data_IF_987037603717
#
_entry.id   IF_987037603717
#
_cell.length_a   1.000
_cell.length_b   1.000
_cell.length_c   1.000
_cell.angle_alpha   90.00
_cell.angle_beta   90.00
_cell.angle_gamma   90.00
#
_symmetry.space_group_name_H-M   'P 1'
#
loop_
_entity.id
_entity.type
_entity.pdbx_description
1 polymer ?
#
# COMPACT_ATOMS: atom_id res chain seq x y z
N UNK A 1 -43.98 5.22 80.29
CA UNK A 1 -42.75 5.15 79.81
C UNK A 1 -42.24 4.38 78.85
N UNK A 2 -42.82 2.74 77.90
CA UNK A 2 -42.85 2.61 77.08
C UNK A 2 -43.51 2.47 75.47
N UNK A 3 -44.53 3.49 75.22
CA UNK A 3 -44.79 4.29 74.52
C UNK A 3 -43.91 5.61 73.73
N UNK A 4 -43.03 6.00 74.78
CA UNK A 4 -42.19 6.91 74.13
C UNK A 4 -40.69 6.29 73.52
N UNK A 5 -40.75 5.20 73.84
CA UNK A 5 -38.97 4.81 73.51
C UNK A 5 -39.52 3.71 72.13
N UNK A 6 -40.73 3.07 71.89
CA UNK A 6 -41.05 2.78 70.67
C UNK A 6 -41.54 4.13 69.76
N UNK A 7 -41.81 4.78 69.58
CA UNK A 7 -41.97 6.15 69.39
C UNK A 7 -40.61 6.58 68.66
N UNK A 8 -40.19 6.92 69.97
CA UNK A 8 -38.58 7.30 69.20
C UNK A 8 -37.29 6.01 68.13
N UNK A 9 -37.84 4.74 68.55
CA UNK A 9 -37.20 4.06 68.07
C UNK A 9 -37.60 3.70 66.16
N UNK A 10 -38.93 4.02 66.32
CA UNK A 10 -40.03 4.51 64.83
C UNK A 10 -39.16 5.48 63.87
N UNK A 11 -39.20 6.83 64.78
CA UNK A 11 -38.45 7.86 64.17
C UNK A 11 -36.99 7.83 63.55
N UNK A 12 -36.08 6.79 64.84
CA UNK A 12 -34.82 6.65 63.69
C UNK A 12 -34.60 5.66 62.55
N UNK A 13 -35.60 4.94 62.85
CA UNK A 13 -35.74 3.39 61.56
C UNK A 13 -35.77 4.38 60.36
N UNK A 14 -36.95 5.55 60.36
CA UNK A 14 -37.51 6.25 59.22
C UNK A 14 -36.87 7.03 58.98
N UNK A 15 -35.82 7.83 59.49
CA UNK A 15 -34.44 8.48 59.27
C UNK A 15 -33.11 7.79 58.73
N UNK A 16 -33.03 6.82 58.73
CA UNK A 16 -31.88 5.63 58.39
C UNK A 16 -32.42 5.28 57.35
N UNK A 17 -33.85 5.02 57.46
CA UNK A 17 -34.67 4.78 55.70
C UNK A 17 -34.29 5.77 54.60
N UNK A 18 -34.34 7.20 55.09
CA UNK A 18 -34.11 8.05 54.00
C UNK A 18 -32.89 8.26 53.53
N UNK A 19 -32.09 8.29 54.73
CA UNK A 19 -30.36 8.15 54.51
C UNK A 19 -30.38 7.33 52.99
N UNK A 20 -30.78 6.15 53.64
CA UNK A 20 -30.06 5.22 52.84
C UNK A 20 -31.02 4.92 51.29
N UNK A 21 -32.18 5.41 51.07
CA UNK A 21 -32.67 6.03 49.77
C UNK A 21 -32.20 6.79 48.73
N UNK A 22 -31.43 7.91 49.70
CA UNK A 22 -30.60 9.01 49.05
C UNK A 22 -29.45 8.24 48.57
N UNK A 23 -28.92 7.56 49.13
CA UNK A 23 -27.35 6.39 48.74
C UNK A 23 -28.03 5.55 47.69
N UNK A 24 -29.06 4.94 47.41
CA UNK A 24 -29.47 4.07 46.61
C UNK A 24 -29.45 5.14 45.30
N UNK A 25 -30.04 5.84 45.62
CA UNK A 25 -30.61 7.11 44.46
C UNK A 25 -29.64 7.72 43.73
N UNK A 26 -27.89 8.13 44.79
CA UNK A 26 -27.26 8.42 43.78
C UNK A 26 -26.18 7.13 43.02
N UNK A 27 -26.40 5.76 43.48
CA UNK A 27 -26.18 4.93 42.93
C UNK A 27 -26.75 4.51 41.59
N UNK A 28 -28.15 4.26 41.84
CA UNK A 28 -28.87 4.51 40.27
C UNK A 28 -28.68 5.28 39.36
N UNK A 29 -28.45 6.46 39.78
CA UNK A 29 -28.55 7.17 38.47
C UNK A 29 -27.24 7.20 37.65
N UNK A 30 -25.83 6.60 38.54
CA UNK A 30 -24.77 6.16 37.46
C UNK A 30 -25.91 5.40 36.20
N UNK A 31 -26.33 4.16 36.61
CA UNK A 31 -26.80 3.25 35.78
C UNK A 31 -27.49 3.93 34.74
N UNK A 32 -27.91 5.02 35.24
CA UNK A 32 -29.51 5.25 33.92
C UNK A 32 -28.08 5.65 32.46
N UNK A 33 -26.88 5.88 32.66
CA UNK A 33 -26.44 6.40 31.75
C UNK A 33 -25.90 5.26 30.80
N UNK A 34 -27.23 5.48 29.88
CA UNK A 34 -26.54 4.30 28.48
C UNK A 34 -25.50 4.86 27.37
N UNK A 35 -24.50 5.93 27.25
CA UNK A 35 -24.08 5.22 27.19
C UNK A 35 -22.36 5.49 27.20
N UNK A 36 -21.08 4.62 27.27
CA UNK A 36 -20.74 4.29 27.41
C UNK A 36 -19.23 5.37 28.11
N UNK A 37 -19.29 6.58 26.93
CA UNK A 37 -18.35 7.78 27.24
C UNK A 37 -18.65 8.97 28.36
N UNK A 38 -20.11 8.81 28.18
CA UNK A 38 -20.71 9.91 28.83
C UNK A 38 -20.80 8.89 30.42
N UNK A 39 -20.74 8.00 30.60
CA UNK A 39 -20.66 6.55 31.48
C UNK A 39 -19.60 7.15 32.12
N UNK A 40 -17.89 7.12 31.33
CA UNK A 40 -16.41 7.40 32.15
C UNK A 40 -16.48 8.96 32.54
N UNK A 41 -17.11 9.83 31.45
CA UNK A 41 -16.80 11.01 32.24
C UNK A 41 -17.52 11.20 33.23
N UNK A 42 -18.58 10.66 33.97
CA UNK A 42 -19.77 10.41 35.20
C UNK A 42 -18.60 10.07 36.32
N UNK A 43 -17.88 9.09 35.88
CA UNK A 43 -18.07 7.96 36.91
C UNK A 43 -17.19 8.68 38.47
N UNK A 44 -16.17 9.19 37.62
CA UNK A 44 -15.21 10.19 39.41
C UNK A 44 -16.06 10.90 40.27
N UNK A 45 -17.02 11.50 39.27
CA UNK A 45 -17.91 12.74 40.13
C UNK A 45 -18.76 12.06 40.63
N UNK A 46 -19.36 11.18 40.37
CA UNK A 46 -20.54 10.38 41.02
C UNK A 46 -19.72 9.93 42.48
N UNK A 47 -18.83 8.69 42.14
CA UNK A 47 -17.96 8.17 43.57
C UNK A 47 -17.42 9.27 44.51
N UNK A 48 -17.27 10.61 43.76
CA UNK A 48 -17.01 11.32 44.77
C UNK A 48 -18.03 12.12 45.84
N UNK A 49 -19.04 12.37 44.92
CA UNK A 49 -20.40 12.87 45.54
C UNK A 49 -20.73 11.50 46.41
N UNK A 50 -21.34 10.43 46.26
CA UNK A 50 -21.36 9.18 46.79
C UNK A 50 -20.37 9.31 48.32
N UNK A 51 -19.08 9.36 48.44
CA UNK A 51 -18.59 9.86 49.26
C UNK A 51 -18.56 10.41 50.12
N UNK A 52 -19.30 12.14 49.98
CA UNK A 52 -19.50 13.16 50.31
C UNK A 52 -20.95 12.29 51.09
N UNK A 53 -21.98 12.04 50.31
CA UNK A 53 -23.33 11.54 50.85
C UNK A 53 -22.74 10.97 52.30
N UNK A 54 -21.81 9.54 52.21
CA UNK A 54 -21.54 8.40 53.33
C UNK A 54 -21.10 8.87 54.53
N UNK A 55 -20.02 10.43 54.19
CA UNK A 55 -19.70 10.93 54.78
C UNK A 55 -20.57 12.03 55.67
N UNK A 56 -21.62 12.92 55.15
CA UNK A 56 -22.39 13.51 55.65
C UNK A 56 -23.62 13.11 56.48
N UNK A 57 -23.67 11.86 55.64
CA UNK A 57 -25.57 11.09 56.39
C UNK A 57 -25.02 10.54 57.77
N UNK A 58 -23.97 10.47 58.37
CA UNK A 58 -23.37 9.80 59.54
C UNK A 58 -23.81 10.92 61.01
N UNK A 59 -23.80 12.22 60.60
CA UNK A 59 -24.36 13.58 61.23
C UNK A 59 -25.56 13.18 61.61
N UNK A 60 -26.12 13.37 62.99
CA UNK A 60 -27.55 12.84 63.51
C UNK A 60 -27.95 14.35 63.03
N UNK A 61 -27.71 15.75 63.14
CA UNK A 61 -28.04 17.01 62.57
C UNK A 61 -28.17 17.43 61.08
N UNK A 62 -28.31 16.40 60.51
CA UNK A 62 -28.34 16.67 59.01
C UNK A 62 -29.58 16.84 58.24
N UNK A 63 -29.78 18.37 58.12
CA UNK A 63 -31.35 18.58 57.18
C UNK A 63 -31.32 17.15 56.07
N UNK A 64 -32.15 15.86 56.07
CA UNK A 64 -32.11 15.27 54.92
C UNK A 64 -32.96 15.89 53.71
N UNK A 65 -34.00 16.54 53.36
CA UNK A 65 -34.26 17.35 52.69
C UNK A 65 -33.90 18.02 51.97
N UNK A 66 -32.81 19.20 52.52
CA UNK A 66 -31.89 20.12 51.94
C UNK A 66 -30.70 19.08 51.42
N UNK A 67 -30.10 17.99 51.72
CA UNK A 67 -29.52 17.34 51.30
C UNK A 67 -29.96 16.34 50.02
N UNK A 68 -30.97 15.78 50.14
CA UNK A 68 -31.65 15.42 48.77
C UNK A 68 -31.36 16.28 47.95
N UNK A 69 -32.20 17.46 47.85
CA UNK A 69 -31.81 18.87 47.05
C UNK A 69 -30.92 18.67 46.51
N UNK A 70 -30.00 19.13 47.49
CA UNK A 70 -28.11 19.16 46.91
C UNK A 70 -27.75 17.68 45.78
N UNK A 71 -28.27 16.86 46.12
CA UNK A 71 -27.90 15.48 45.90
C UNK A 71 -28.22 15.76 44.34
N UNK A 72 -29.65 15.82 44.18
CA UNK A 72 -30.36 16.18 42.88
C UNK A 72 -29.53 17.05 42.46
N UNK A 73 -29.29 18.37 42.61
CA UNK A 73 -29.21 19.33 41.52
C UNK A 73 -27.88 18.95 41.09
N UNK A 74 -26.76 18.40 41.87
CA UNK A 74 -25.37 17.65 41.78
C UNK A 74 -25.47 16.75 40.77
N UNK A 75 -26.06 15.59 40.79
CA UNK A 75 -26.38 14.47 39.80
C UNK A 75 -26.94 15.21 38.47
N UNK A 76 -27.47 16.47 38.94
CA UNK A 76 -28.18 16.83 37.45
C UNK A 76 -26.84 17.94 36.11
N UNK A 77 -25.84 18.03 37.52
CA UNK A 77 -24.64 19.14 37.00
C UNK A 77 -23.40 17.63 36.44
N UNK A 78 -23.52 17.11 37.32
CA UNK A 78 -22.58 15.66 36.58
C UNK A 78 -23.10 15.28 35.53
N UNK A 79 -24.07 15.31 35.00
CA UNK A 79 -25.27 14.16 33.67
C UNK A 79 -25.05 15.38 32.71
N UNK A 80 -24.86 16.64 32.99
CA UNK A 80 -24.91 17.89 32.10
C UNK A 80 -23.21 18.15 31.87
N UNK A 81 -22.07 17.73 32.57
CA UNK A 81 -20.95 17.90 31.99
C UNK A 81 -20.80 16.76 31.59
N UNK A 82 -20.99 15.50 31.50
CA UNK A 82 -20.68 14.33 31.17
C UNK A 82 -20.89 14.43 29.82
N UNK A 83 -22.03 14.79 29.45
CA UNK A 83 -22.89 14.77 27.97
C UNK A 83 -22.13 15.70 27.08
N UNK A 84 -21.65 17.24 27.85
CA UNK A 84 -21.07 17.79 26.90
C UNK A 84 -19.83 17.59 26.12
N UNK A 85 -19.21 17.15 27.52
CA UNK A 85 -17.28 16.62 27.91
C UNK A 85 -17.39 15.00 26.52
N UNK A 86 -18.51 14.25 26.30
CA UNK A 86 -18.56 13.49 25.89
C UNK A 86 -18.88 13.50 24.03
N UNK A 87 -19.95 14.74 24.19
CA UNK A 87 -19.89 15.26 22.75
C UNK A 87 -18.68 16.06 22.00
N UNK A 88 -17.94 16.62 23.04
CA UNK A 88 -16.71 17.23 22.39
C UNK A 88 -15.79 16.29 22.09
N UNK A 89 -15.77 15.00 22.98
CA UNK A 89 -14.83 14.25 22.67
C UNK A 89 -14.76 13.22 21.23
N UNK A 90 -16.21 12.96 20.82
CA UNK A 90 -16.73 12.33 19.73
C UNK A 90 -16.36 13.64 18.55
N UNK A 91 -16.43 14.52 18.72
CA UNK A 91 -16.20 16.11 17.93
C UNK A 91 -15.02 16.16 17.78
N UNK A 92 -14.28 15.85 18.72
CA UNK A 92 -12.96 16.05 18.09
C UNK A 92 -12.23 15.11 17.85
N UNK A 93 -12.70 13.67 17.82
CA UNK A 93 -12.28 12.13 17.60
C UNK A 93 -12.58 12.33 15.82
N UNK A 94 -13.85 12.79 15.46
CA UNK A 94 -14.51 12.92 14.14
C UNK A 94 -13.54 13.58 13.30
N UNK A 95 -13.21 14.98 13.56
CA UNK A 95 -12.44 16.34 12.95
C UNK A 95 -10.89 15.60 12.81
N UNK A 96 -10.64 14.77 13.92
CA UNK A 96 -8.92 14.37 13.86
C UNK A 96 -8.75 13.04 12.56
N UNK A 97 -10.05 12.62 13.19
CA UNK A 97 -9.96 11.49 11.64
C UNK A 97 -10.28 11.90 10.09
N UNK A 98 -11.13 12.74 9.87
CA UNK A 98 -11.47 13.73 9.04
C UNK A 98 -10.08 14.09 8.65
N UNK A 99 -9.49 15.06 9.25
CA UNK A 99 -7.94 15.81 9.11
C UNK A 99 -7.22 14.43 8.53
N UNK A 100 -7.26 13.30 8.93
CA UNK A 100 -5.92 12.50 8.84
C UNK A 100 -6.62 11.85 7.39
N UNK A 101 -7.88 11.34 6.98
CA UNK A 101 -8.37 10.94 5.48
C UNK A 101 -8.31 11.93 4.63
N UNK A 102 -7.98 13.23 4.75
CA UNK A 102 -7.50 14.38 3.74
C UNK A 102 -6.40 13.97 3.34
N UNK A 103 -5.47 13.62 4.25
CA UNK A 103 -3.89 14.20 4.30
C UNK A 103 -3.38 13.23 3.69
N UNK A 104 -4.20 11.88 3.84
CA UNK A 104 -4.11 10.40 3.31
C UNK A 104 -4.22 10.56 1.78
N UNK A 105 -5.68 11.07 1.40
CA UNK A 105 -6.08 11.72 -0.10
C UNK A 105 -4.89 12.31 -0.71
N UNK A 106 -4.59 13.66 -0.50
CA UNK A 106 -3.59 14.56 -0.44
C UNK A 106 -2.26 13.58 -1.29
N UNK A 107 -1.55 12.87 -0.50
CA UNK A 107 -0.37 11.85 -0.48
C UNK A 107 -0.49 11.09 -1.92
N UNK A 108 -1.97 10.56 -1.54
CA UNK A 108 -2.21 9.37 -2.62
C UNK A 108 -2.23 9.92 -4.07
N UNK A 109 -2.99 11.19 -3.97
CA UNK A 109 -3.03 11.95 -5.28
C UNK A 109 -1.82 12.36 -5.68
N UNK A 110 -0.65 12.44 -5.05
CA UNK A 110 0.22 13.17 -5.66
C UNK A 110 1.46 11.72 -5.90
N UNK A 111 1.01 10.51 -5.21
CA UNK A 111 1.39 9.70 -5.81
C UNK A 111 0.80 9.37 -7.20
N UNK A 112 -0.50 9.45 -7.18
CA UNK A 112 -1.11 9.16 -8.71
C UNK A 112 -0.76 10.42 -9.74
N UNK A 113 -0.79 11.65 -9.42
CA UNK A 113 -0.02 12.49 -10.10
C UNK A 113 1.34 12.44 -10.83
N UNK A 114 1.96 11.92 -10.18
CA UNK A 114 3.78 11.62 -10.42
C UNK A 114 3.53 10.57 -11.33
N UNK A 115 2.64 9.51 -11.59
CA UNK A 115 2.06 8.42 -12.52
C UNK A 115 1.44 8.84 -13.73
N UNK A 116 0.94 9.96 -13.98
CA UNK A 116 0.46 11.13 -15.32
C UNK A 116 1.39 10.85 -16.50
N UNK A 117 2.56 11.14 -15.71
CA UNK A 117 3.41 11.25 -16.97
C UNK A 117 4.14 10.27 -17.26
N UNK A 118 3.83 9.11 -16.94
CA UNK A 118 4.37 7.43 -17.88
C UNK A 118 2.97 7.18 -18.40
N UNK A 119 3.40 6.16 -19.49
CA UNK A 119 2.79 5.71 -20.71
C UNK A 119 1.45 4.54 -19.92
N UNK A 120 0.81 4.72 -20.51
CA UNK A 120 -0.35 3.47 -19.72
C UNK A 120 -0.55 1.49 -19.78
N UNK A 121 0.55 1.46 -20.77
CA UNK A 121 0.70 0.43 -21.02
C UNK A 121 1.71 -0.38 -20.14
N UNK A 122 2.31 -0.48 -19.07
CA UNK A 122 2.83 -1.27 -17.74
C UNK A 122 2.31 -1.64 -17.26
N UNK A 123 2.18 -3.02 -17.22
CA UNK A 123 0.96 -3.96 -16.03
C UNK A 123 1.68 -3.54 -14.53
N UNK A 124 2.91 -3.21 -14.25
CA UNK A 124 3.07 -3.30 -12.86
C UNK A 124 2.78 -1.34 -12.10
N UNK A 125 2.86 -0.86 -13.38
CA UNK A 125 1.91 0.68 -13.09
C UNK A 125 0.41 0.48 -13.15
N UNK A 126 0.03 -0.06 -14.30
CA UNK A 126 -1.43 -0.71 -14.10
C UNK A 126 -1.96 -1.13 -12.55
N UNK A 127 -1.11 -2.08 -12.00
CA UNK A 127 -1.57 -2.96 -11.13
C UNK A 127 -1.28 -1.72 -9.54
N UNK A 128 -0.35 -0.91 -9.51
CA UNK A 128 0.16 0.43 -8.75
C UNK A 128 -0.75 1.29 -8.55
N UNK A 129 -1.65 1.72 -9.94
CA UNK A 129 -3.35 2.33 -9.84
C UNK A 129 -4.41 1.92 -9.13
N UNK A 130 -4.39 0.45 -9.35
CA UNK A 130 -5.28 0.07 -9.00
C UNK A 130 -5.45 -0.45 -7.25
N UNK A 131 -4.02 -0.77 -6.75
CA UNK A 131 -3.93 -0.55 -5.27
C UNK A 131 -3.58 1.13 -4.49
N UNK A 132 -3.62 2.30 -5.38
CA UNK A 132 -3.86 3.01 -4.72
C UNK A 132 -5.69 3.57 -5.19
N UNK A 133 -6.52 2.95 -6.16
CA UNK A 133 -8.10 3.07 -5.99
C UNK A 133 -8.92 2.19 -4.93
N UNK A 134 -7.78 1.03 -4.66
CA UNK A 134 -8.52 0.29 -3.20
C UNK A 134 -8.20 0.92 -2.15
N UNK A 135 -7.18 1.67 -1.85
CA UNK A 135 -6.44 2.29 -0.42
C UNK A 135 -7.73 3.34 -0.64
N UNK A 136 -7.98 4.38 -1.67
CA UNK A 136 -9.21 5.25 -1.24
C UNK A 136 -10.52 4.35 -0.81
N UNK A 137 -10.81 3.64 -1.27
CA UNK A 137 -12.23 2.59 -0.86
C UNK A 137 -12.26 2.39 0.44
N UNK A 138 -10.74 2.03 0.59
CA UNK A 138 -10.86 0.94 2.14
C UNK A 138 -10.90 1.73 3.35
N UNK A 139 -12.43 1.83 3.66
CA UNK A 139 -12.83 2.50 4.84
C UNK A 139 -12.82 2.19 6.45
N UNK A 140 -12.01 1.24 6.22
CA UNK A 140 -12.38 -0.03 7.45
C UNK A 140 -10.67 -0.04 8.25
N UNK A 141 -9.59 0.62 7.37
CA UNK A 141 -8.34 -0.05 8.29
C UNK A 141 -7.67 1.32 9.29
N UNK A 142 -6.72 0.76 10.26
CA UNK A 142 -6.32 1.57 11.16
C UNK A 142 -5.45 2.34 10.40
N UNK A 143 -5.24 3.61 11.47
CA UNK A 143 -4.32 4.53 10.83
C UNK A 143 -2.99 4.27 10.75
N UNK A 144 -2.39 3.35 11.23
CA UNK A 144 -0.53 2.73 11.06
C UNK A 144 -0.72 2.15 9.84
N UNK A 145 -1.93 0.74 9.70
CA UNK A 145 -2.14 0.30 8.51
C UNK A 145 -2.38 0.69 7.31
N UNK A 146 -2.76 2.24 7.37
CA UNK A 146 -2.84 3.15 5.71
C UNK A 146 -1.55 3.92 5.41
N UNK A 147 -0.71 4.60 6.68
CA UNK A 147 0.49 5.11 6.59
C UNK A 147 1.22 3.98 6.05
N UNK A 148 1.37 2.56 6.50
CA UNK A 148 2.42 1.82 5.86
C UNK A 148 2.22 1.55 4.60
N UNK A 149 0.66 1.47 4.28
CA UNK A 149 0.01 0.73 2.98
C UNK A 149 0.71 1.96 1.90
N UNK A 150 1.07 3.38 2.31
CA UNK A 150 1.36 4.61 1.65
C UNK A 150 2.62 4.25 1.49
N UNK A 151 3.51 4.37 2.01
CA UNK A 151 5.04 3.95 2.32
C UNK A 151 5.40 2.34 1.83
N UNK A 152 4.80 2.07 1.31
CA UNK A 152 5.27 0.74 0.12
C UNK A 152 4.58 1.42 -0.97
N UNK A 153 3.38 1.33 -1.26
CA UNK A 153 3.09 2.44 -2.69
C UNK A 153 4.27 2.96 -3.34
N UNK A 154 4.70 4.09 -2.20
CA UNK A 154 5.52 4.99 -2.17
C UNK A 154 6.92 4.55 -3.04
N UNK A 155 7.73 3.23 -1.86
CA UNK A 155 9.03 2.20 -2.40
C UNK A 155 8.66 1.77 -4.05
N UNK A 156 7.41 1.28 -4.17
CA UNK A 156 7.24 0.45 -5.40
C UNK A 156 7.13 1.48 -6.63
N UNK A 157 6.75 2.13 -6.08
CA UNK A 157 6.51 3.26 -7.10
C UNK A 157 7.95 4.17 -7.72
N UNK A 158 8.72 4.24 -6.80
CA UNK A 158 10.24 4.83 -6.99
C UNK A 158 10.57 3.29 -8.02
N UNK A 159 10.69 2.55 -7.22
CA UNK A 159 11.59 0.82 -8.06
C UNK A 159 10.85 1.12 -9.22
N UNK A 160 9.77 1.41 -9.76
CA UNK A 160 8.99 1.53 -11.02
C UNK A 160 9.81 2.19 -11.63
N UNK A 161 9.83 3.65 -11.63
CA UNK A 161 10.26 4.56 -12.28
C UNK A 161 11.82 4.58 -12.45
N UNK A 162 12.72 3.76 -11.72
CA UNK A 162 14.27 3.41 -12.07
C UNK A 162 14.69 2.53 -13.09
N UNK A 163 13.77 1.45 -13.13
CA UNK A 163 13.66 0.22 -13.66
C UNK A 163 12.86 1.08 -15.42
N UNK A 164 12.43 1.70 -15.37
CA UNK A 164 12.11 2.41 -17.00
C UNK A 164 13.24 3.21 -17.29
N UNK A 165 13.48 4.39 -16.53
CA UNK A 165 14.75 5.24 -17.08
C UNK A 165 16.04 4.19 -17.21
N UNK A 166 16.42 2.83 -16.59
CA UNK A 166 17.00 2.30 -17.13
C UNK A 166 16.92 1.56 -18.39
N UNK A 167 15.46 1.28 -18.25
CA UNK A 167 15.33 0.64 -19.82
C UNK A 167 15.17 1.46 -20.74
N UNK A 168 14.83 2.63 -20.58
CA UNK A 168 15.36 3.45 -21.77
C UNK A 168 16.30 3.63 -22.16
N UNK A 169 17.47 3.89 -21.52
CA UNK A 169 18.84 4.00 -21.58
C UNK A 169 19.54 2.72 -22.37
N UNK A 170 19.51 1.71 -21.90
CA UNK A 170 19.55 0.18 -22.45
C UNK A 170 18.64 0.31 -23.77
N UNK A 171 17.50 0.69 -24.54
CA UNK A 171 16.92 0.66 -25.75
C UNK A 171 18.23 1.50 -26.57
N UNK A 172 18.39 2.62 -25.75
CA UNK A 172 19.05 3.77 -27.12
C UNK A 172 20.62 3.31 -26.90
N UNK A 173 21.08 2.65 -26.04
CA UNK A 173 22.40 2.03 -26.23
C UNK A 173 21.71 0.49 -27.24
N UNK A 174 21.30 -0.12 -27.17
CA UNK A 174 21.05 -1.33 -28.23
C UNK A 174 20.77 -0.33 -29.79
N UNK A 175 20.00 0.88 -29.21
CA UNK A 175 20.25 1.21 -30.82
C UNK A 175 20.97 1.92 -31.99
N UNK A 176 22.24 2.37 -31.02
CA UNK A 176 22.94 3.22 -31.17
C UNK A 176 24.04 1.71 -31.84
N UNK A 177 24.14 0.56 -30.97
CA UNK A 177 24.65 -0.65 -31.59
C UNK A 177 24.62 -0.88 -32.65
N UNK A 178 22.93 -1.05 -32.81
CA UNK A 178 22.72 -1.46 -34.39
C UNK A 178 23.03 -0.77 -35.45
N UNK A 179 22.83 0.82 -35.53
CA UNK A 179 23.21 1.74 -36.04
C UNK A 179 24.95 1.17 -36.62
N UNK A 180 26.03 1.63 -35.38
CA UNK A 180 27.00 1.98 -35.98
C UNK A 180 27.33 0.30 -36.37
N UNK A 181 26.81 -0.98 -36.68
CA UNK A 181 26.82 -1.81 -37.05
C UNK A 181 26.00 -2.00 -38.40
N UNK A 182 25.66 -1.22 -38.90
CA UNK A 182 25.05 -0.61 -40.44
C UNK A 182 24.03 -1.07 -40.73
N UNK A 183 22.77 -1.29 -39.48
CA UNK A 183 21.36 -1.73 -39.31
C UNK A 183 20.90 -0.27 -39.38
N UNK A 184 19.60 -0.42 -40.12
CA UNK A 184 18.66 0.71 -40.44
C UNK A 184 17.80 0.32 -39.45
N UNK A 185 16.76 0.64 -37.99
CA UNK A 185 16.69 0.80 -37.38
C UNK A 185 14.81 0.77 -37.85
N UNK A 186 14.00 -0.14 -38.30
CA UNK A 186 12.77 -0.15 -38.82
C UNK A 186 11.61 0.03 -38.26
N UNK A 187 11.27 -0.61 -37.00
CA UNK A 187 10.74 -0.53 -36.02
C UNK A 187 11.11 -0.35 -34.51
N UNK A 188 10.48 0.65 -33.18
CA UNK A 188 10.73 0.39 -32.06
C UNK A 188 9.43 0.26 -31.56
N UNK A 189 8.80 -0.90 -30.99
CA UNK A 189 7.35 -1.03 -30.15
C UNK A 189 7.76 -1.37 -28.80
N UNK A 190 6.83 -1.21 -28.16
CA UNK A 190 6.01 -2.08 -27.13
C UNK A 190 5.47 -2.54 -26.93
N UNK A 191 5.59 -4.51 -26.48
CA UNK A 191 4.30 -5.32 -26.22
C UNK A 191 4.43 -5.92 -25.17
N UNK A 192 3.31 -6.98 -24.98
CA UNK A 192 2.89 -7.35 -23.99
C UNK A 192 3.44 -8.91 -24.71
N UNK A 193 4.49 -9.54 -23.67
CA UNK A 193 4.99 -10.80 -24.19
C UNK A 193 4.67 -12.23 -22.87
N UNK A 194 4.28 -12.43 -22.65
CA UNK A 194 4.13 -13.92 -21.56
C UNK A 194 3.50 -12.54 -19.72
N UNK A 195 3.13 -12.05 -20.57
CA UNK A 195 2.18 -10.96 -19.43
C UNK A 195 3.63 -9.96 -18.61
N UNK A 196 4.57 -9.98 -19.63
CA UNK A 196 5.52 -8.88 -19.15
C UNK A 196 5.73 -8.05 -20.50
N UNK A 197 5.91 -6.58 -19.94
CA UNK A 197 6.15 -5.52 -21.24
C UNK A 197 7.42 -5.99 -21.50
N UNK A 198 7.61 -5.59 -22.60
CA UNK A 198 8.67 -5.59 -23.48
C UNK A 198 8.97 -4.65 -24.55
N UNK A 199 10.18 -4.35 -24.53
CA UNK A 199 10.49 -3.27 -25.86
C UNK A 199 11.34 -3.88 -27.17
N UNK A 200 10.36 -4.07 -28.57
CA UNK A 200 11.25 -4.85 -29.43
C UNK A 200 11.97 -3.68 -30.54
N UNK A 201 12.87 -4.15 -30.87
CA UNK A 201 13.63 -3.57 -31.95
C UNK A 201 13.98 -4.02 -33.16
N UNK A 202 13.30 -3.51 -34.19
CA UNK A 202 13.27 -4.17 -35.71
C UNK A 202 14.45 -3.25 -36.34
N UNK A 203 15.33 -4.16 -37.04
CA UNK A 203 16.57 -3.08 -37.71
C UNK A 203 16.26 -4.38 -39.45
N UNK A 204 17.07 -4.12 -39.68
CA UNK A 204 17.68 -4.64 -41.36
C UNK A 204 18.86 -3.94 -41.72
N UNK A 205 19.71 -4.61 -42.50
CA UNK A 205 20.45 -4.26 -43.78
C UNK A 205 19.85 -4.04 -45.23
N UNK A 206 20.51 -2.79 -45.82
CA UNK A 206 20.09 -3.13 -47.09
C UNK A 206 20.25 -4.65 -48.26
N UNK A 207 21.47 -5.54 -47.86
CA UNK A 207 21.72 -6.58 -48.32
C UNK A 207 20.44 -7.67 -47.51
N UNK A 208 19.50 -7.20 -47.10
CA UNK A 208 18.18 -7.87 -46.21
C UNK A 208 18.74 -8.77 -45.12
N UNK A 209 19.59 -8.93 -44.73
CA UNK A 209 19.74 -9.00 -43.26
C UNK A 209 18.76 -8.44 -42.36
N UNK A 210 18.69 -8.91 -40.85
CA UNK A 210 17.58 -8.51 -40.10
C UNK A 210 18.21 -8.73 -38.88
N UNK A 211 17.48 -7.93 -37.97
CA UNK A 211 18.17 -8.03 -36.97
C UNK A 211 17.33 -8.01 -35.91
N UNK A 212 16.71 -8.69 -34.71
CA UNK A 212 15.49 -8.32 -33.67
C UNK A 212 16.09 -8.28 -32.19
N UNK A 213 15.86 -7.03 -31.50
CA UNK A 213 16.22 -7.46 -30.28
C UNK A 213 15.61 -7.04 -29.38
N UNK A 214 14.81 -7.87 -28.33
CA UNK A 214 14.05 -7.94 -27.60
C UNK A 214 14.44 -7.19 -26.10
N UNK A 215 13.66 -6.77 -24.99
CA UNK A 215 14.27 -6.13 -23.73
C UNK A 215 13.43 -5.89 -22.85
N UNK A 216 13.18 -6.44 -22.02
CA UNK A 216 12.69 -6.53 -20.45
C UNK A 216 12.84 -5.22 -19.45
N UNK A 217 11.60 -4.72 -18.60
CA UNK A 217 12.34 -4.24 -17.68
C UNK A 217 13.21 -4.97 -16.53
N UNK A 218 13.47 -6.30 -16.66
CA UNK A 218 14.33 -6.78 -15.19
C UNK A 218 15.50 -7.06 -16.18
N UNK A 219 16.16 -6.14 -16.98
CA UNK A 219 17.03 -6.31 -17.65
C UNK A 219 17.39 -7.62 -18.74
N UNK A 220 16.47 -8.42 -18.97
CA UNK A 220 16.33 -9.33 -19.87
C UNK A 220 16.53 -9.14 -21.27
N UNK A 221 17.79 -9.60 -21.98
CA UNK A 221 17.84 -9.26 -23.65
C UNK A 221 18.07 -9.98 -24.28
N UNK A 222 17.26 -10.33 -25.30
CA UNK A 222 17.42 -11.65 -26.06
C UNK A 222 17.32 -10.91 -27.50
N UNK A 223 18.22 -11.29 -28.40
CA UNK A 223 18.69 -10.86 -29.91
C UNK A 223 18.14 -12.21 -30.97
N UNK A 224 17.81 -12.03 -31.88
CA UNK A 224 17.78 -12.72 -33.17
C UNK A 224 18.55 -12.40 -34.45
N UNK A 225 19.22 -12.58 -35.05
CA UNK A 225 19.98 -12.49 -36.47
C UNK A 225 18.89 -13.71 -37.19
N UNK A 226 18.40 -13.21 -38.58
CA UNK A 226 18.27 -13.76 -39.45
C UNK A 226 18.32 -13.28 -41.13
N UNK A 227 18.11 -13.83 -42.00
CA UNK A 227 18.29 -13.82 -43.31
C UNK A 227 19.98 -13.29 -43.62
N UNK A 228 20.56 -14.32 -43.22
CA UNK A 228 22.19 -14.99 -43.70
C UNK A 228 22.52 -15.80 -43.70
N UNK A 229 23.53 -15.90 -44.97
CA UNK A 229 24.15 -16.97 -45.69
C UNK A 229 25.22 -17.51 -44.85
N UNK A 230 25.25 -18.56 -45.03
CA UNK A 230 26.86 -19.29 -44.27
C UNK A 230 27.32 -18.64 -43.20
N UNK A 231 28.42 -18.25 -42.91
CA UNK A 231 28.86 -17.97 -41.47
C UNK A 231 29.31 -16.61 -41.20
N UNK A 232 28.52 -15.84 -42.29
CA UNK A 232 28.20 -14.03 -41.73
C UNK A 232 27.47 -13.73 -40.95
N UNK A 233 27.05 -14.65 -40.39
CA UNK A 233 26.01 -14.04 -38.93
C UNK A 233 26.62 -14.40 -37.99
N UNK A 234 27.98 -15.04 -37.49
CA UNK A 234 28.77 -15.27 -37.10
C UNK A 234 29.40 -13.91 -36.28
N UNK A 235 30.02 -13.66 -37.40
CA UNK A 235 30.88 -12.28 -36.99
C UNK A 235 30.19 -11.27 -36.94
N UNK A 236 28.67 -10.85 -37.74
CA UNK A 236 27.44 -9.36 -36.87
C UNK A 236 26.98 -9.84 -36.07
N UNK A 237 27.10 -10.91 -35.35
CA UNK A 237 26.97 -11.02 -33.80
C UNK A 237 28.04 -10.52 -32.93
N UNK A 238 29.35 -11.07 -33.10
CA UNK A 238 30.42 -11.26 -32.23
C UNK A 238 30.77 -9.73 -31.85
N UNK A 239 30.78 -8.90 -33.46
CA UNK A 239 30.80 -7.33 -33.42
C UNK A 239 29.55 -6.71 -32.50
N UNK A 240 28.18 -7.09 -32.91
CA UNK A 240 27.14 -6.81 -31.91
C UNK A 240 27.53 -6.80 -30.44
N UNK A 241 27.96 -7.97 -30.25
CA UNK A 241 28.10 -8.22 -29.17
C UNK A 241 29.44 -7.62 -28.26
N UNK A 242 30.40 -7.05 -28.73
CA UNK A 242 31.72 -6.99 -28.37
C UNK A 242 31.25 -5.11 -28.30
N UNK A 243 30.36 -4.30 -29.28
CA UNK A 243 30.02 -3.38 -28.94
C UNK A 243 29.56 -2.89 -27.83
N UNK A 244 27.97 -4.03 -27.87
CA UNK A 244 27.18 -3.52 -26.58
C UNK A 244 28.06 -3.39 -25.18
N UNK A 245 29.05 -4.40 -25.29
CA UNK A 245 30.01 -4.48 -23.84
C UNK A 245 30.56 -3.22 -23.61
N UNK A 246 32.00 -2.78 -24.86
CA UNK A 246 32.69 -2.18 -24.97
C UNK A 246 32.33 -0.76 -25.04
N UNK A 247 31.05 -0.34 -25.09
CA UNK A 247 30.66 1.14 -25.66
C UNK A 247 29.70 1.45 -24.44
N UNK A 248 28.71 0.28 -24.57
CA UNK A 248 27.53 0.66 -23.42
C UNK A 248 27.10 -0.07 -22.27
N UNK A 249 28.77 -0.63 -21.66
CA UNK A 249 28.72 -1.31 -20.28
C UNK A 249 27.35 -2.47 -20.39
N UNK A 250 27.30 -3.03 -21.20
CA UNK A 250 26.16 -3.94 -21.18
C UNK A 250 26.44 -5.28 -21.01
N UNK A 251 26.80 -5.86 -19.89
CA UNK A 251 27.75 -7.14 -19.53
C UNK A 251 26.33 -8.29 -20.23
N UNK A 252 27.09 -9.85 -21.22
CA UNK A 252 25.97 -10.62 -21.08
C UNK A 252 26.28 -11.53 -20.42
N UNK A 253 25.68 -11.42 -19.14
CA UNK A 253 26.45 -12.51 -18.11
C UNK A 253 25.49 -13.87 -18.59
N UNK A 254 25.15 -14.37 -18.46
CA UNK A 254 24.23 -15.56 -19.17
C UNK A 254 24.01 -15.56 -20.79
N UNK A 255 24.53 -15.93 -21.28
CA UNK A 255 23.95 -16.19 -22.72
C UNK A 255 23.37 -17.71 -23.17
N UNK A 256 22.49 -17.88 -23.32
CA UNK A 256 21.57 -19.03 -23.43
C UNK A 256 21.14 -18.98 -25.56
N UNK A 257 22.05 -19.82 -26.01
CA UNK A 257 21.61 -19.92 -27.45
C UNK A 257 20.44 -20.99 -27.46
N UNK A 258 19.03 -20.01 -28.12
CA UNK A 258 17.68 -20.70 -28.00
C UNK A 258 17.57 -21.27 -29.07
N UNK A 259 18.39 -20.89 -30.38
CA UNK A 259 18.05 -21.83 -31.48
C UNK A 259 19.16 -21.00 -32.34
N UNK A 260 19.46 -22.73 -33.07
CA UNK A 260 21.07 -22.38 -34.26
C UNK A 260 20.37 -22.88 -35.57
N UNK A 261 20.35 -22.30 -37.10
CA UNK A 261 20.41 -23.04 -38.08
C UNK A 261 21.37 -23.93 -38.36
N UNK A 262 20.96 -25.10 -38.53
CA UNK A 262 21.78 -26.33 -38.82
C UNK A 262 22.56 -26.12 -39.74
N UNK A 263 24.17 -25.85 -39.56
CA UNK A 263 24.96 -25.58 -40.59
C UNK A 263 25.03 -26.38 -42.18
N UNK A 264 24.59 -26.38 -43.10
CA UNK A 264 24.90 -26.75 -44.48
C UNK A 264 26.33 -26.80 -44.62
N UNK A 265 27.12 -28.14 -44.36
CA UNK A 265 28.14 -28.66 -44.74
C UNK A 265 28.24 -29.32 -45.61
N UNK A 266 27.46 -28.98 -47.18
CA UNK A 266 27.36 -29.51 -48.15
C UNK A 266 28.21 -29.33 -49.23
N UNK A 267 29.67 -28.96 -49.80
CA UNK A 267 30.62 -28.83 -50.99
C UNK A 267 32.02 -28.89 -50.37
N UNK A 268 32.51 -30.40 -49.95
CA UNK A 268 33.84 -31.02 -50.58
C UNK A 268 33.15 -32.17 -50.04
N UNK A 269 33.87 -33.06 -51.20
CA UNK A 269 34.15 -34.45 -51.41
C UNK A 269 32.70 -35.13 -51.92
N UNK A 270 32.41 -35.99 -52.98
CA UNK A 270 32.87 -36.63 -54.31
C UNK A 270 33.31 -36.38 -55.70
N UNK A 271 34.17 -36.33 -56.13
CA UNK A 271 34.41 -37.51 -57.36
C UNK A 271 35.78 -38.00 -57.85
N UNK A 272 35.87 -39.19 -56.98
CA UNK A 272 37.02 -40.05 -57.06
C UNK A 272 36.65 -40.45 -58.38
N UNK A 273 37.10 -40.14 -59.79
CA UNK A 273 37.13 -39.88 -60.82
C UNK A 273 38.06 -41.37 -60.78
N UNK A 274 37.81 -42.95 -60.49
CA UNK A 274 38.80 -43.79 -60.85
C UNK A 274 38.19 -44.24 -62.44
N UNK A 275 38.66 -43.50 -63.39
CA UNK A 275 38.84 -44.43 -64.79
C UNK A 275 39.82 -45.17 -64.93
N UNK A 276 40.27 -46.54 -64.50
CA UNK A 276 41.14 -47.19 -65.26
C UNK A 276 40.35 -47.94 -66.39
N UNK A 277 41.15 -47.45 -67.83
CA UNK A 277 41.05 -48.44 -68.46
C UNK A 277 42.33 -47.85 -69.29
N UNK A 278 43.09 -49.46 -69.54
CA UNK A 278 44.94 -49.48 -69.72
C UNK A 278 44.13 -50.20 -70.74
N UNK A 279 44.51 -50.32 -72.42
CA UNK A 279 45.25 -50.93 -72.79
C UNK A 279 45.95 -50.19 -74.32
N UNK A 280 47.36 -50.46 -74.24
CA UNK A 280 48.49 -50.04 -75.18
C UNK A 280 48.42 -48.98 -75.77
#
# INVERSE_FOLDING_TARGET
MYNKEIVRLEELKKREEEKNEILRYIDSELYIISDPIESDFAEEKFRELKKEAEIKLLSQNINLSQFREYSESTINQIKESAKKNASEWKNKRIKSQDIQVKVNNEQLDTIANSLKEVREEDPKLANLKEKIINMRNKNNLSFEEQSREIENLQKEQLDSTLDEEILKETVLSIKKTLENSEFRIKEISKKMIDGKLVVVIHSDKPSGKYARCTVDLSGNFIYKFDNYEGLSCKKDIAKFEEHLEEIYGIKLSQKTLLHQNPERLSSQKRNIQDNNHKTI
#
